data_IF_535347529098
#
_entry.id   IF_535347529098
#
_cell.length_a   1.000
_cell.length_b   1.000
_cell.length_c   1.000
_cell.angle_alpha   90.00
_cell.angle_beta   90.00
_cell.angle_gamma   90.00
#
_symmetry.space_group_name_H-M   'P 1'
#
loop_
_entity.id
_entity.type
_entity.pdbx_description
1 polymer ?
#
# COMPACT_ATOMS: atom_id res chain seq x y z
N UNK A 1 46.95 -10.43 33.15
CA UNK A 1 47.71 -10.83 32.01
C UNK A 1 47.20 -10.96 31.31
N UNK A 2 48.03 -9.75 30.56
CA UNK A 2 47.68 -9.02 28.43
C UNK A 2 48.35 -9.60 27.44
N UNK A 3 47.95 -10.17 26.47
CA UNK A 3 48.65 -10.44 25.55
C UNK A 3 48.29 -10.06 24.29
N UNK A 4 48.02 -9.47 23.47
CA UNK A 4 48.30 -8.96 22.26
C UNK A 4 48.41 -10.10 20.68
N UNK A 5 47.26 -9.94 19.99
CA UNK A 5 47.62 -10.61 18.83
C UNK A 5 47.86 -10.04 17.46
N UNK A 6 49.17 -9.95 17.02
CA UNK A 6 49.37 -8.98 15.67
C UNK A 6 48.90 -9.57 14.42
N UNK A 7 48.53 -8.25 14.01
CA UNK A 7 48.23 -9.04 12.86
C UNK A 7 49.31 -9.11 11.69
N UNK A 8 49.88 -10.37 10.67
CA UNK A 8 50.47 -10.24 9.81
C UNK A 8 50.10 -9.82 8.68
N UNK A 9 50.28 -9.03 7.63
CA UNK A 9 50.25 -8.59 6.53
C UNK A 9 50.79 -9.36 5.37
N UNK A 10 50.04 -9.56 4.34
CA UNK A 10 50.54 -10.24 3.03
C UNK A 10 50.11 -9.63 1.83
N UNK A 11 50.78 -8.84 0.96
CA UNK A 11 50.87 -8.21 0.01
C UNK A 11 50.95 -9.36 -1.34
N UNK A 12 49.62 -8.66 -1.91
CA UNK A 12 49.82 -9.17 -3.43
C UNK A 12 49.40 -8.15 -4.37
N UNK A 13 50.30 -7.46 -5.10
CA UNK A 13 50.44 -6.63 -5.74
C UNK A 13 49.43 -6.83 -6.55
N UNK A 14 49.05 -5.77 -7.52
CA UNK A 14 48.65 -5.63 -8.96
C UNK A 14 48.83 -4.48 -9.69
N UNK A 15 49.93 -4.41 -10.27
CA UNK A 15 50.47 -3.64 -11.36
C UNK A 15 49.59 -3.19 -11.90
N UNK A 16 49.08 -1.25 -11.70
CA UNK A 16 48.12 -0.87 -12.70
C UNK A 16 48.98 -0.40 -14.21
N UNK A 17 48.45 -1.08 -14.96
CA UNK A 17 49.36 0.19 -16.54
C UNK A 17 48.62 1.39 -16.73
N UNK A 18 49.57 2.21 -16.93
CA UNK A 18 48.85 3.69 -17.62
C UNK A 18 48.58 4.11 -18.99
N UNK A 19 47.54 3.49 -18.95
CA UNK A 19 47.20 4.20 -20.66
C UNK A 19 46.67 5.57 -20.61
N UNK A 20 47.83 6.30 -21.01
CA UNK A 20 47.46 7.77 -21.65
C UNK A 20 46.61 7.87 -22.77
N UNK A 21 45.59 8.42 -22.28
CA UNK A 21 44.87 9.23 -23.82
C UNK A 21 44.63 10.40 -24.13
N UNK A 22 44.88 10.78 -25.12
CA UNK A 22 45.08 12.15 -25.43
C UNK A 22 43.48 12.52 -25.92
N UNK A 23 43.23 14.22 -25.49
CA UNK A 23 42.01 14.28 -26.11
C UNK A 23 41.80 15.09 -27.07
N UNK A 24 41.06 14.57 -28.04
CA UNK A 24 40.64 14.69 -29.46
C UNK A 24 39.46 15.95 -29.11
N UNK A 25 39.48 17.18 -28.89
CA UNK A 25 38.62 18.32 -29.06
C UNK A 25 37.46 17.78 -30.79
N UNK A 26 36.24 17.67 -30.01
CA UNK A 26 35.23 18.14 -30.68
C UNK A 26 34.49 18.87 -30.60
N UNK A 27 34.37 19.99 -31.35
CA UNK A 27 33.48 20.96 -31.27
C UNK A 27 32.17 20.84 -31.30
N UNK A 28 31.29 21.03 -30.14
CA UNK A 28 29.92 21.49 -30.39
C UNK A 28 29.04 22.23 -30.10
N UNK A 29 28.53 23.12 -30.80
CA UNK A 29 27.95 24.54 -30.67
C UNK A 29 26.45 23.89 -30.73
N UNK A 30 25.97 24.96 -29.19
CA UNK A 30 24.93 25.07 -28.65
C UNK A 30 24.63 24.15 -27.28
N UNK A 31 24.75 24.80 -26.58
CA UNK A 31 24.38 24.91 -24.95
C UNK A 31 22.76 24.74 -25.10
N UNK A 32 21.90 23.69 -25.08
CA UNK A 32 20.62 23.83 -25.37
C UNK A 32 20.03 22.88 -24.10
N UNK A 33 19.90 23.47 -23.22
CA UNK A 33 19.34 23.11 -21.63
C UNK A 33 18.55 21.34 -21.78
N UNK A 34 19.06 20.57 -21.33
CA UNK A 34 18.34 19.53 -21.23
C UNK A 34 17.66 19.59 -19.42
N UNK A 35 16.29 20.15 -19.88
CA UNK A 35 15.54 20.01 -18.64
C UNK A 35 15.42 18.52 -18.87
N UNK A 36 15.64 18.10 -17.68
CA UNK A 36 15.52 16.96 -16.82
C UNK A 36 13.60 16.68 -16.26
N UNK A 37 13.35 15.88 -17.16
CA UNK A 37 12.05 15.56 -16.90
C UNK A 37 11.42 15.45 -15.81
N UNK A 38 12.21 15.73 -14.49
CA UNK A 38 11.86 15.62 -13.40
C UNK A 38 11.77 17.25 -12.56
N UNK A 39 12.34 18.14 -13.46
CA UNK A 39 12.06 19.52 -12.98
C UNK A 39 10.31 20.01 -13.90
N UNK A 40 9.76 18.86 -15.06
CA UNK A 40 9.07 19.30 -15.47
C UNK A 40 7.53 19.08 -14.85
N UNK A 41 7.77 17.93 -13.63
CA UNK A 41 6.65 17.80 -13.14
C UNK A 41 6.37 18.28 -11.78
N UNK A 42 7.35 19.45 -11.46
CA UNK A 42 7.53 20.75 -10.34
C UNK A 42 6.85 21.71 -10.54
N UNK A 43 5.65 21.85 -10.82
CA UNK A 43 4.50 22.78 -10.95
C UNK A 43 4.11 23.10 -12.00
N UNK A 44 3.43 22.29 -12.68
CA UNK A 44 3.03 22.91 -14.25
C UNK A 44 1.72 23.59 -13.98
N UNK A 45 2.25 24.89 -14.71
CA UNK A 45 0.73 25.59 -15.53
C UNK A 45 0.11 24.58 -16.46
N UNK A 46 -1.21 24.43 -15.95
CA UNK A 46 -2.12 23.23 -17.33
C UNK A 46 -1.84 24.35 -18.49
N UNK A 47 -1.80 25.07 -18.65
CA UNK A 47 -1.40 26.12 -19.70
C UNK A 47 -0.11 25.65 -20.56
N UNK A 48 1.05 25.79 -19.84
CA UNK A 48 2.46 24.86 -20.00
C UNK A 48 2.15 23.66 -20.51
N UNK A 49 1.83 23.34 -19.55
CA UNK A 49 1.96 21.38 -19.89
C UNK A 49 1.11 20.71 -21.03
N UNK A 50 0.22 21.38 -21.47
CA UNK A 50 -0.63 21.28 -22.59
C UNK A 50 -0.35 21.70 -23.84
N UNK A 51 0.62 22.67 -23.92
CA UNK A 51 1.66 23.35 -24.93
C UNK A 51 2.89 22.68 -25.24
N UNK A 52 3.47 22.22 -24.26
CA UNK A 52 4.69 20.83 -24.71
C UNK A 52 4.17 19.82 -24.84
N UNK A 53 3.09 19.43 -24.54
CA UNK A 53 2.34 17.99 -25.15
C UNK A 53 2.29 18.42 -26.43
N UNK A 54 1.95 19.40 -27.26
CA UNK A 54 1.70 19.48 -28.32
C UNK A 54 2.98 20.27 -28.69
N UNK A 55 4.09 20.22 -28.60
CA UNK A 55 5.26 20.61 -28.85
C UNK A 55 5.51 22.06 -29.28
N UNK A 56 4.48 23.12 -28.89
CA UNK A 56 4.33 24.47 -29.37
C UNK A 56 5.44 24.88 -28.30
N UNK A 57 6.04 26.43 -29.12
CA UNK A 57 6.50 27.33 -28.36
C UNK A 57 5.63 28.22 -27.64
N UNK A 58 6.03 29.38 -26.85
CA UNK A 58 5.38 29.99 -26.30
C UNK A 58 4.29 31.45 -27.94
N UNK A 59 5.45 31.28 -28.58
CA UNK A 59 5.00 32.00 -29.86
C UNK A 59 3.90 31.38 -30.49
N UNK A 60 4.70 30.27 -31.00
CA UNK A 60 3.04 29.12 -31.97
C UNK A 60 1.46 29.37 -31.10
N UNK A 61 1.78 29.21 -29.46
CA UNK A 61 0.63 29.61 -28.75
C UNK A 61 0.00 30.72 -28.95
N UNK A 62 0.66 31.67 -28.44
CA UNK A 62 0.39 33.20 -29.03
C UNK A 62 -0.38 33.36 -30.34
N UNK A 63 0.30 32.88 -31.54
CA UNK A 63 -0.19 32.91 -32.86
C UNK A 63 -1.60 32.48 -32.50
N UNK A 64 -1.66 30.88 -32.24
CA UNK A 64 -2.91 30.24 -32.66
C UNK A 64 -4.01 30.98 -31.32
N UNK A 65 -3.82 31.09 -30.22
CA UNK A 65 -4.68 31.99 -29.42
C UNK A 65 -5.18 33.35 -29.49
N UNK A 66 -4.40 33.91 -30.67
CA UNK A 66 -4.82 35.61 -31.10
C UNK A 66 -4.21 36.65 -29.71
N UNK A 67 -3.18 36.07 -28.90
CA UNK A 67 -2.77 36.97 -27.82
C UNK A 67 -0.77 36.94 -28.15
N UNK A 68 -0.28 37.89 -27.36
CA UNK A 68 0.79 38.35 -27.01
C UNK A 68 1.63 37.13 -26.34
N UNK A 69 3.04 36.99 -27.20
CA UNK A 69 3.25 35.94 -26.56
C UNK A 69 4.23 36.17 -25.01
N UNK A 70 4.55 37.63 -24.71
CA UNK A 70 4.35 38.05 -23.13
C UNK A 70 3.43 37.91 -22.35
N UNK A 71 1.93 37.70 -23.05
CA UNK A 71 0.92 37.26 -22.16
C UNK A 71 0.83 35.77 -22.09
N UNK A 72 1.28 35.08 -22.99
CA UNK A 72 1.67 33.60 -22.76
C UNK A 72 2.62 33.21 -21.38
N UNK A 73 3.64 33.97 -22.12
CA UNK A 73 4.42 33.76 -20.48
C UNK A 73 4.74 34.47 -19.14
N UNK A 74 3.30 35.18 -19.35
CA UNK A 74 3.04 35.96 -18.02
C UNK A 74 1.69 35.01 -17.18
N UNK A 75 1.16 34.08 -17.81
CA UNK A 75 0.25 33.34 -17.43
C UNK A 75 0.43 32.08 -17.21
N UNK A 76 1.91 30.92 -18.08
CA UNK A 76 2.52 29.56 -17.69
C UNK A 76 3.13 30.47 -16.48
N UNK A 77 4.10 31.41 -15.97
CA UNK A 77 4.65 31.70 -15.18
C UNK A 77 3.78 32.08 -13.52
N UNK A 78 2.10 32.46 -14.11
CA UNK A 78 1.53 32.29 -13.01
C UNK A 78 1.51 34.42 -12.59
N UNK A 79 2.27 34.96 -13.29
CA UNK A 79 2.11 36.09 -12.74
C UNK A 79 0.96 37.07 -13.47
N UNK A 80 0.50 36.34 -14.69
CA UNK A 80 -0.76 37.16 -14.58
C UNK A 80 -2.27 36.27 -14.56
N UNK A 81 -3.42 36.60 -14.11
CA UNK A 81 -4.56 35.48 -14.35
C UNK A 81 -4.79 36.44 -15.40
N UNK A 82 -5.57 35.64 -16.87
CA UNK A 82 -6.29 35.72 -17.71
C UNK A 82 -7.50 36.58 -18.14
N UNK A 83 -7.74 37.82 -18.60
CA UNK A 83 -9.43 37.91 -18.66
C UNK A 83 -10.15 37.18 -19.25
N UNK A 84 -11.68 36.80 -19.06
CA UNK A 84 -12.37 35.65 -19.75
C UNK A 84 -12.29 35.81 -21.17
N UNK A 85 -11.54 36.56 -21.82
CA UNK A 85 -11.68 36.63 -23.55
C UNK A 85 -10.79 35.78 -23.65
N UNK A 86 -9.69 36.21 -22.65
CA UNK A 86 -8.52 35.13 -23.35
C UNK A 86 -8.28 33.91 -22.62
N UNK A 87 -8.83 33.57 -21.85
CA UNK A 87 -9.33 32.62 -20.92
C UNK A 87 -10.08 31.23 -21.51
N UNK A 88 -10.86 31.65 -22.53
CA UNK A 88 -11.65 31.57 -23.65
C UNK A 88 -10.52 30.90 -25.19
N UNK A 89 -10.27 31.76 -25.40
CA UNK A 89 -9.57 32.13 -26.86
C UNK A 89 -8.24 30.77 -25.96
N UNK A 90 -7.79 30.46 -25.09
CA UNK A 90 -6.69 28.83 -24.72
C UNK A 90 -7.52 28.04 -24.50
N UNK A 91 -8.76 27.77 -23.88
CA UNK A 91 -8.96 26.63 -24.02
C UNK A 91 -10.30 26.38 -25.08
N UNK A 92 -10.54 26.80 -26.37
CA UNK A 92 -11.08 27.13 -27.92
C UNK A 92 -9.48 26.24 -28.32
N UNK A 93 -8.33 26.95 -28.36
CA UNK A 93 -7.34 26.68 -28.76
C UNK A 93 -6.68 24.80 -28.08
N UNK A 94 -7.17 24.70 -27.11
CA UNK A 94 -6.74 23.19 -26.32
C UNK A 94 -7.83 22.43 -26.54
N UNK A 95 -9.23 22.70 -26.73
CA UNK A 95 -10.15 21.72 -27.41
C UNK A 95 -10.39 21.43 -26.03
N UNK A 96 -10.53 22.38 -24.73
CA UNK A 96 -11.05 22.03 -23.81
C UNK A 96 -12.01 23.28 -22.79
N UNK A 97 -12.30 22.81 -21.68
CA UNK A 97 -13.05 23.91 -20.83
C UNK A 97 -11.80 24.65 -20.21
N UNK A 98 -12.55 26.35 -20.21
CA UNK A 98 -11.91 27.46 -19.31
C UNK A 98 -11.90 26.65 -17.52
N UNK A 99 -12.36 25.82 -17.15
CA UNK A 99 -12.40 25.12 -15.82
C UNK A 99 -11.30 23.96 -15.78
N UNK A 100 -11.13 23.62 -17.30
CA UNK A 100 -10.04 22.52 -17.11
C UNK A 100 -8.92 23.22 -16.80
N UNK A 101 -8.68 24.59 -17.62
CA UNK A 101 -7.03 24.94 -17.50
C UNK A 101 -6.67 26.43 -16.83
N UNK A 102 -8.08 26.81 -15.93
CA UNK A 102 -7.94 27.82 -14.88
C UNK A 102 -8.46 27.47 -14.04
N UNK A 103 -10.13 26.60 -14.00
CA UNK A 103 -10.36 26.02 -12.72
C UNK A 103 -9.63 25.72 -11.54
N UNK A 104 -9.11 25.82 -10.59
CA UNK A 104 -9.13 25.17 -9.40
C UNK A 104 -9.78 24.12 -9.33
N UNK A 105 -9.28 22.87 -10.40
CA UNK A 105 -10.11 21.64 -10.66
C UNK A 105 -11.79 21.87 -10.21
N UNK A 106 -12.58 21.81 -11.27
CA UNK A 106 -13.97 22.12 -11.21
C UNK A 106 -14.40 20.88 -10.24
N UNK A 107 -13.92 20.56 -8.99
CA UNK A 107 -14.41 19.77 -7.42
C UNK A 107 -14.93 21.00 -7.06
N UNK A 108 -16.56 20.89 -6.71
CA UNK A 108 -16.82 21.59 -5.40
C UNK A 108 -16.22 21.90 -4.62
N UNK A 109 -15.92 23.21 -3.63
CA UNK A 109 -14.99 23.35 -2.86
C UNK A 109 -14.52 22.29 -2.09
N UNK A 110 -13.15 21.48 -2.51
CA UNK A 110 -13.36 20.38 -2.02
C UNK A 110 -12.55 20.69 0.11
N UNK A 111 -13.54 19.82 0.57
CA UNK A 111 -13.42 20.08 2.22
C UNK A 111 -11.93 19.53 2.27
N UNK A 112 -11.17 20.74 3.27
CA UNK A 112 -9.37 20.45 3.06
C UNK A 112 -9.54 18.67 3.60
N UNK A 113 -8.47 18.63 3.22
CA UNK A 113 -8.30 16.76 3.31
C UNK A 113 -8.50 16.42 4.60
N UNK A 114 -8.99 15.18 4.77
CA UNK A 114 -9.73 14.69 6.01
C UNK A 114 -9.19 13.81 6.07
N UNK A 115 -8.66 13.57 8.24
CA UNK A 115 -7.91 12.37 8.49
C UNK A 115 -8.84 11.27 8.36
N UNK A 116 -8.20 9.59 8.14
CA UNK A 116 -8.83 8.68 8.01
C UNK A 116 -9.26 8.74 9.55
N UNK A 117 -8.50 8.59 10.05
CA UNK A 117 -8.56 7.84 11.49
C UNK A 117 -7.95 9.80 11.87
N UNK A 118 -7.79 9.97 13.71
CA UNK A 118 -7.08 10.65 14.54
C UNK A 118 -5.64 10.58 14.70
N UNK A 119 -4.54 11.53 14.19
CA UNK A 119 -3.16 11.05 14.71
C UNK A 119 -2.64 11.21 15.84
N UNK A 120 -2.17 10.46 16.69
CA UNK A 120 -1.86 9.79 17.71
C UNK A 120 -0.48 11.06 18.27
N UNK A 121 -1.30 12.80 18.90
CA UNK A 121 -0.43 13.46 19.65
C UNK A 121 -0.73 14.51 18.42
N UNK A 122 0.34 15.63 18.60
CA UNK A 122 0.31 16.85 18.26
C UNK A 122 1.01 17.34 17.12
N UNK A 123 1.67 16.27 16.81
CA UNK A 123 2.21 15.86 14.88
C UNK A 123 2.40 14.68 14.89
N UNK A 124 1.74 14.62 13.41
CA UNK A 124 2.40 13.33 12.51
C UNK A 124 3.27 13.03 11.45
N UNK A 125 3.28 12.46 11.08
CA UNK A 125 3.71 11.90 9.35
C UNK A 125 2.64 11.64 9.16
N UNK A 126 2.08 11.99 8.12
CA UNK A 126 1.29 11.53 7.14
C UNK A 126 1.19 10.72 5.62
N UNK A 127 1.09 10.14 5.05
CA UNK A 127 0.43 9.61 3.69
C UNK A 127 -1.04 9.84 3.01
N UNK A 128 -1.16 10.63 2.15
CA UNK A 128 -2.26 10.71 1.11
C UNK A 128 -2.94 9.31 0.45
N UNK A 129 -4.37 9.57 -0.03
CA UNK A 129 -5.30 7.97 -0.87
C UNK A 129 -6.23 9.10 -1.27
N UNK A 130 -6.56 9.03 -2.63
CA UNK A 130 -8.13 9.22 -2.80
C UNK A 130 -8.65 8.39 -3.09
N UNK A 131 -9.75 8.62 -2.21
CA UNK A 131 -11.29 7.64 -2.14
C UNK A 131 -12.44 8.09 -2.83
N UNK A 132 -12.51 7.67 -4.05
CA UNK A 132 -13.74 8.44 -4.53
C UNK A 132 -13.43 9.64 -4.97
N UNK A 133 -14.47 10.75 -4.39
CA UNK A 133 -14.37 12.48 -3.97
C UNK A 133 -13.42 12.82 -2.97
N UNK A 134 -12.92 12.22 -2.43
CA UNK A 134 -12.27 12.28 -1.19
C UNK A 134 -11.17 12.22 -1.33
N UNK A 135 -10.05 13.70 -0.58
CA UNK A 135 -8.72 12.95 -0.51
C UNK A 135 -8.66 12.72 1.01
N UNK A 136 -7.95 12.10 1.70
CA UNK A 136 -7.90 11.53 3.26
C UNK A 136 -6.62 11.46 3.40
N UNK A 137 -6.16 12.09 4.68
CA UNK A 137 -4.57 11.81 5.11
C UNK A 137 -4.88 11.02 5.95
N UNK A 138 -3.66 9.78 5.68
CA UNK A 138 -3.44 8.46 6.87
C UNK A 138 -1.96 8.84 7.91
N UNK A 139 -2.65 8.64 9.01
CA UNK A 139 -1.95 9.05 9.89
C UNK A 139 -0.63 8.12 10.09
N UNK A 140 1.00 7.95 10.14
CA UNK A 140 2.01 6.81 9.63
C UNK A 140 1.99 6.25 10.68
N UNK A 141 1.46 4.95 10.90
CA UNK A 141 1.75 3.92 11.51
C UNK A 141 2.81 2.94 11.50
N UNK A 142 3.48 2.63 12.70
CA UNK A 142 4.09 1.20 12.39
C UNK A 142 3.98 0.28 11.75
N UNK A 143 4.48 0.16 10.15
CA UNK A 143 4.01 -1.23 9.39
C UNK A 143 5.20 -2.15 9.54
N UNK A 144 4.64 -3.56 9.72
CA UNK A 144 5.85 -4.43 9.98
C UNK A 144 7.07 -4.58 9.54
N UNK A 145 7.11 -4.00 7.95
CA UNK A 145 8.15 -4.44 6.74
C UNK A 145 8.98 -3.22 6.55
N UNK A 146 8.68 -2.22 6.21
CA UNK A 146 9.43 -1.29 5.83
C UNK A 146 9.28 -0.17 6.11
N UNK A 147 9.56 1.61 6.55
CA UNK A 147 9.06 2.57 6.62
C UNK A 147 9.14 3.14 5.42
N UNK A 148 7.65 3.02 4.45
CA UNK A 148 7.52 3.79 3.50
C UNK A 148 7.70 5.07 3.62
N UNK A 149 7.88 5.83 2.12
CA UNK A 149 7.93 7.46 2.63
C UNK A 149 6.61 7.88 2.68
N UNK A 150 6.50 9.07 3.47
CA UNK A 150 5.22 9.99 3.65
C UNK A 150 5.10 10.96 3.12
N UNK A 151 4.22 11.31 2.84
CA UNK A 151 3.72 12.78 1.85
C UNK A 151 3.61 14.14 2.70
N UNK A 152 3.40 14.32 4.03
CA UNK A 152 3.78 15.25 4.34
C UNK A 152 3.88 15.09 5.94
N UNK A 153 3.97 16.21 6.93
CA UNK A 153 3.80 16.52 8.29
C UNK A 153 2.78 17.17 8.60
N UNK A 154 2.16 17.09 9.62
CA UNK A 154 1.08 17.71 10.32
C UNK A 154 1.36 17.82 11.44
N UNK A 155 1.48 18.89 11.98
CA UNK A 155 1.78 19.93 13.43
C UNK A 155 1.75 20.91 13.65
N UNK A 156 0.78 21.08 14.73
CA UNK A 156 0.04 22.57 15.42
C UNK A 156 -0.51 22.88 14.18
N UNK A 157 -1.76 21.93 13.54
CA UNK A 157 -2.82 22.12 12.72
C UNK A 157 -2.52 22.47 11.37
N UNK A 158 -0.80 22.61 10.59
CA UNK A 158 -0.86 22.95 9.93
C UNK A 158 -0.32 21.86 8.80
N UNK A 159 -0.72 21.65 8.19
CA UNK A 159 -0.05 20.71 6.95
C UNK A 159 1.39 21.06 6.13
N UNK A 160 2.43 20.69 6.09
CA UNK A 160 3.63 20.82 5.81
C UNK A 160 3.38 19.27 4.68
N UNK A 161 3.37 20.03 3.10
CA UNK A 161 3.25 18.81 1.75
C UNK A 161 5.00 18.85 1.03
N UNK A 162 5.15 17.64 1.27
CA UNK A 162 6.40 17.29 0.40
C UNK A 162 6.16 16.61 -0.96
N UNK A 163 4.80 16.86 -1.61
CA UNK A 163 4.40 16.49 -2.82
C UNK A 163 3.15 14.99 -2.24
N UNK A 164 2.15 14.92 -3.04
CA UNK A 164 0.80 14.02 -3.08
C UNK A 164 1.19 12.86 -4.07
N UNK A 165 1.05 11.87 -3.49
CA UNK A 165 0.58 10.45 -4.50
C UNK A 165 -1.16 10.10 -4.37
N UNK A 166 -1.78 10.85 -3.84
CA UNK A 166 -3.09 10.42 -3.37
C UNK A 166 -3.60 9.52 -4.69
N UNK A 167 -3.28 10.34 -5.96
CA UNK A 167 -4.33 9.38 -7.14
C UNK A 167 -3.99 8.33 -7.46
N UNK A 168 -2.49 8.12 -7.09
CA UNK A 168 -1.62 7.05 -7.42
C UNK A 168 -1.35 5.65 -6.63
N UNK A 169 -1.99 5.82 -5.06
CA UNK A 169 -1.99 5.14 -3.87
C UNK A 169 -3.83 4.41 -3.80
N UNK A 170 -3.63 3.28 -3.70
CA UNK A 170 -4.54 2.26 -3.14
C UNK A 170 -4.33 2.22 -1.60
N UNK A 171 -5.26 1.91 -1.40
CA UNK A 171 -5.23 2.39 0.30
C UNK A 171 -5.82 0.69 0.98
N UNK A 172 -5.48 -0.28 1.70
CA UNK A 172 -6.17 -1.29 1.59
C UNK A 172 -5.94 -1.66 2.88
N UNK A 173 -7.01 -2.09 4.22
CA UNK A 173 -6.63 -2.99 5.38
C UNK A 173 -7.31 -4.20 5.20
N UNK A 174 -6.20 -4.84 6.12
CA UNK A 174 -5.89 -6.62 5.98
C UNK A 174 -4.72 -6.67 7.04
N UNK A 175 -5.11 -8.11 7.59
CA UNK A 175 -4.39 -8.72 8.67
C UNK A 175 -3.36 -9.67 8.26
N UNK A 176 -3.11 -9.01 6.69
CA UNK A 176 -2.54 -10.32 5.98
C UNK A 176 -0.60 -10.09 6.60
N UNK A 177 -0.60 -11.20 7.13
CA UNK A 177 1.39 -10.79 7.67
C UNK A 177 2.15 -11.13 6.36
N UNK A 178 1.82 -11.51 4.94
CA UNK A 178 2.64 -11.38 3.78
C UNK A 178 2.36 -9.69 2.60
N UNK A 179 1.30 -8.96 3.53
CA UNK A 179 0.83 -7.75 2.45
C UNK A 179 2.00 -7.45 2.57
N UNK A 180 3.48 -6.71 2.72
CA UNK A 180 4.16 -6.46 2.31
C UNK A 180 5.18 -7.06 0.96
N UNK A 181 4.85 -8.12 0.82
CA UNK A 181 5.00 -8.63 -0.57
C UNK A 181 4.38 -8.07 -1.48
N UNK A 182 3.11 -8.31 -1.24
CA UNK A 182 1.93 -7.64 -2.19
C UNK A 182 2.23 -6.63 -2.59
N UNK A 183 2.68 -5.51 -1.54
CA UNK A 183 3.06 -4.18 -1.69
C UNK A 183 3.70 -3.68 -2.22
N UNK A 184 4.99 -4.44 -2.48
CA UNK A 184 5.97 -4.27 -3.06
C UNK A 184 5.84 -4.97 -4.74
N UNK A 185 5.68 -6.09 -5.37
CA UNK A 185 5.03 -6.32 -6.54
C UNK A 185 4.48 -5.67 -6.78
N UNK A 186 3.08 -4.91 -6.36
CA UNK A 186 1.84 -4.57 -6.98
C UNK A 186 2.63 -2.75 -7.54
N UNK A 187 3.60 -2.47 -6.42
CA UNK A 187 4.07 -1.06 -7.05
C UNK A 187 5.23 -1.35 -7.96
N UNK A 188 5.83 -2.44 -8.10
CA UNK A 188 6.78 -2.76 -9.43
C UNK A 188 5.96 -3.09 -10.42
N UNK A 189 4.94 -3.71 -10.48
CA UNK A 189 4.36 -3.88 -11.55
C UNK A 189 3.29 -3.15 -12.04
N UNK A 190 3.13 -2.01 -11.31
CA UNK A 190 2.07 -1.02 -11.44
C UNK A 190 2.30 0.64 -11.39
N UNK A 191 3.67 0.61 -11.13
CA UNK A 191 3.83 2.35 -10.45
C UNK A 191 3.17 2.85 -9.45
N UNK A 192 1.74 2.15 -9.41
CA UNK A 192 0.75 2.97 -7.86
C UNK A 192 1.60 2.42 -6.93
N UNK A 193 1.45 2.94 -5.72
CA UNK A 193 1.54 2.67 -4.04
C UNK A 193 0.53 1.97 -3.70
N UNK A 194 0.36 0.86 -2.72
CA UNK A 194 -0.25 0.30 -1.93
C UNK A 194 0.11 0.37 -0.77
N UNK A 195 -0.76 1.39 0.07
CA UNK A 195 -0.68 1.28 2.02
C UNK A 195 -1.97 0.06 2.27
N UNK A 196 -1.07 -0.39 3.21
CA UNK A 196 -2.01 -1.70 3.36
C UNK A 196 -1.63 -1.22 5.00
N UNK A 197 -2.82 -1.70 5.64
CA UNK A 197 -3.07 -1.21 7.16
C UNK A 197 -3.47 -2.64 7.77
N UNK A 198 -2.41 -3.00 9.27
CA UNK A 198 -3.23 -4.70 9.51
C UNK A 198 -4.09 -3.90 10.47
N UNK A 199 -5.47 -4.40 9.60
CA UNK A 199 -6.47 -4.62 10.98
C UNK A 199 -7.07 -5.86 10.23
N UNK A 200 -7.96 -6.25 11.52
CA UNK A 200 -8.93 -7.47 11.41
C UNK A 200 -9.78 -7.48 10.25
N UNK A 201 -10.62 -8.11 9.69
CA UNK A 201 -12.08 -8.28 8.96
C UNK A 201 -13.05 -7.15 9.12
N UNK A 202 -13.13 -7.39 10.65
CA UNK A 202 -14.75 -6.30 10.70
C UNK A 202 -14.52 -5.29 10.86
N UNK A 203 -12.95 -4.84 11.34
CA UNK A 203 -12.46 -3.64 11.01
C UNK A 203 -12.05 -3.03 9.72
N UNK A 204 -11.41 -3.89 8.89
CA UNK A 204 -11.30 -3.65 7.38
C UNK A 204 -12.53 -3.39 7.18
N UNK A 205 -13.24 -4.01 6.72
CA UNK A 205 -15.15 -3.76 6.21
C UNK A 205 -15.60 -2.46 6.47
N UNK A 206 -15.56 -2.27 8.00
CA UNK A 206 -16.05 -1.08 8.54
C UNK A 206 -15.57 -0.10 8.17
N UNK A 207 -13.91 0.34 7.87
CA UNK A 207 -13.38 1.30 7.22
C UNK A 207 -13.69 1.27 5.71
N UNK A 208 -14.20 0.25 5.26
CA UNK A 208 -14.43 0.21 3.47
C UNK A 208 -15.77 0.90 3.78
N UNK A 209 -16.67 0.15 4.31
CA UNK A 209 -18.30 0.89 4.26
C UNK A 209 -18.04 2.70 4.77
N UNK A 210 -17.22 3.25 5.58
CA UNK A 210 -17.12 5.02 5.55
C UNK A 210 -16.28 4.99 4.64
N UNK A 211 -16.07 4.27 3.88
CA UNK A 211 -15.05 4.64 2.48
C UNK A 211 -13.97 5.42 2.83
N UNK A 212 -13.28 5.15 4.03
CA UNK A 212 -11.62 4.96 4.46
C UNK A 212 -10.67 4.61 3.90
N UNK A 213 -10.74 3.43 2.80
CA UNK A 213 -10.07 2.33 2.22
C UNK A 213 -10.77 2.05 1.21
N UNK A 214 -10.31 1.59 -0.05
CA UNK A 214 -10.42 0.99 -1.34
C UNK A 214 -10.68 -0.37 -1.16
N UNK A 215 -10.18 -1.52 -0.06
CA UNK A 215 -9.95 -2.65 -0.10
C UNK A 215 -10.13 -3.28 1.17
N UNK A 216 -11.00 -4.41 1.98
CA UNK A 216 -10.25 -5.13 2.71
C UNK A 216 -10.62 -6.43 2.66
N UNK A 217 -9.59 -6.99 3.74
CA UNK A 217 -9.04 -8.33 3.29
C UNK A 217 -10.00 -8.71 4.30
N UNK A 218 -10.66 -10.03 3.96
CA UNK A 218 -11.48 -11.05 4.84
C UNK A 218 -10.65 -12.19 4.66
N UNK A 219 -10.89 -13.34 5.98
CA UNK A 219 -10.80 -14.53 5.62
C UNK A 219 -11.35 -15.28 6.77
N UNK A 220 -12.73 -15.34 6.71
CA UNK A 220 -13.63 -15.92 7.74
C UNK A 220 -14.07 -17.25 6.73
N UNK A 221 -14.01 -17.52 5.50
CA UNK A 221 -14.23 -18.25 5.27
C UNK A 221 -13.28 -19.50 5.34
N UNK A 222 -13.67 -20.97 5.24
CA UNK A 222 -13.27 -22.04 5.95
C UNK A 222 -13.46 -23.19 4.71
N UNK A 223 -13.14 -24.23 4.83
CA UNK A 223 -13.67 -25.52 4.12
C UNK A 223 -14.85 -25.89 4.49
N UNK A 224 -15.53 -25.64 5.70
CA UNK A 224 -16.94 -25.73 6.07
C UNK A 224 -17.86 -24.98 6.24
N UNK A 225 -17.40 -23.30 5.87
CA UNK A 225 -18.10 -22.47 6.08
C UNK A 225 -17.58 -21.62 4.24
N UNK A 226 -17.93 -21.94 3.37
CA UNK A 226 -17.00 -21.73 1.88
C UNK A 226 -17.21 -19.95 1.50
N UNK A 227 -18.65 -20.03 2.02
CA UNK A 227 -19.71 -18.48 1.48
C UNK A 227 -19.40 -17.34 2.68
N UNK A 228 -18.60 -17.43 3.84
CA UNK A 228 -18.97 -16.87 4.93
C UNK A 228 -18.14 -15.41 4.76
N UNK A 229 -16.98 -15.11 3.74
CA UNK A 229 -16.57 -14.14 3.65
C UNK A 229 -17.55 -13.17 2.97
N UNK A 230 -18.36 -13.58 1.80
CA UNK A 230 -19.11 -12.96 0.94
C UNK A 230 -20.37 -13.33 1.75
N UNK A 231 -21.10 -13.60 2.71
CA UNK A 231 -22.27 -13.41 3.77
C UNK A 231 -21.78 -12.67 4.39
N UNK A 232 -20.59 -12.32 5.35
CA UNK A 232 -20.39 -10.88 5.95
C UNK A 232 -20.23 -9.92 5.48
N UNK A 233 -19.15 -9.71 4.18
CA UNK A 233 -19.51 -8.62 2.99
C UNK A 233 -20.79 -8.21 2.96
N UNK A 234 -22.18 -9.34 2.31
CA UNK A 234 -23.35 -9.08 2.10
C UNK A 234 -23.62 -8.00 3.23
N UNK A 235 -23.71 -9.01 4.02
CA UNK A 235 -23.92 -8.12 5.45
C UNK A 235 -24.19 -6.29 6.03
N UNK A 236 -22.45 -6.31 5.05
CA UNK A 236 -22.19 -4.60 5.33
C UNK A 236 -22.72 -3.92 4.42
N UNK A 237 -22.52 -4.68 2.89
CA UNK A 237 -22.73 -3.82 1.78
C UNK A 237 -23.94 -4.52 1.01
N UNK A 238 -24.81 -4.99 1.23
CA UNK A 238 -25.97 -5.16 0.30
C UNK A 238 -25.44 -5.88 -0.51
N UNK A 239 -26.08 -5.96 -1.81
CA UNK A 239 -24.90 -7.14 -3.02
C UNK A 239 -23.92 -6.34 -3.97
N UNK A 240 -23.85 -4.99 -3.32
CA UNK A 240 -22.82 -3.85 -4.31
C UNK A 240 -21.23 -3.74 -4.28
N UNK A 241 -21.15 -5.44 -3.63
CA UNK A 241 -19.31 -5.57 -3.34
C UNK A 241 -18.49 -6.84 -4.92
N UNK A 242 -17.63 -7.09 -4.75
CA UNK A 242 -16.56 -7.89 -5.54
C UNK A 242 -15.95 -8.65 -4.49
N UNK A 243 -15.45 -10.02 -4.46
CA UNK A 243 -14.66 -10.37 -3.68
C UNK A 243 -13.47 -10.82 -5.01
N UNK A 244 -12.19 -10.60 -4.39
CA UNK A 244 -11.32 -11.23 -5.21
C UNK A 244 -10.18 -11.96 -4.24
N UNK A 245 -10.19 -12.92 -4.89
CA UNK A 245 -9.67 -14.19 -4.33
C UNK A 245 -7.94 -13.83 -4.07
N UNK A 246 -7.77 -13.77 -2.97
CA UNK A 246 -5.75 -13.46 -2.83
C UNK A 246 -5.18 -14.70 -2.67
N UNK A 247 -5.61 -15.66 -1.72
CA UNK A 247 -5.11 -17.13 -1.35
C UNK A 247 -5.58 -17.94 -1.05
N UNK A 248 -5.43 -18.74 -0.43
CA UNK A 248 -6.10 -20.02 1.10
C UNK A 248 -4.57 -20.14 1.94
N UNK A 249 -4.92 -20.01 3.26
CA UNK A 249 -3.69 -20.30 4.26
C UNK A 249 -3.98 -21.22 5.21
N UNK A 250 -2.86 -21.50 5.76
CA UNK A 250 -3.20 -22.34 6.97
C UNK A 250 -3.09 -21.91 8.41
N UNK A 251 -4.45 -21.59 9.21
CA UNK A 251 -4.12 -20.79 10.76
C UNK A 251 -4.04 -22.32 11.38
N UNK A 252 -3.11 -22.10 12.47
CA UNK A 252 -3.02 -22.91 13.63
C UNK A 252 -2.70 -22.56 15.27
N UNK A 253 -2.04 -23.63 15.40
CA UNK A 253 -1.49 -23.21 16.94
C UNK A 253 0.09 -22.80 16.68
N UNK A 254 0.44 -21.82 16.48
CA UNK A 254 1.91 -21.39 17.36
C UNK A 254 2.64 -22.11 18.61
N UNK A 255 3.63 -22.74 18.66
CA UNK A 255 4.34 -22.83 20.11
C UNK A 255 5.72 -23.02 19.94
N UNK A 256 6.26 -22.57 20.69
CA UNK A 256 8.06 -23.07 21.23
C UNK A 256 8.79 -24.04 20.30
N UNK A 257 9.98 -23.89 20.13
CA UNK A 257 10.87 -25.10 19.48
C UNK A 257 10.69 -26.09 19.49
N UNK A 258 11.31 -26.07 20.96
CA UNK A 258 11.16 -27.13 21.97
C UNK A 258 9.95 -28.03 22.32
N UNK A 259 8.72 -27.50 21.50
CA UNK A 259 7.40 -28.33 22.36
C UNK A 259 6.93 -29.08 21.27
N UNK A 260 7.51 -30.17 21.85
CA UNK A 260 6.91 -31.69 20.78
C UNK A 260 5.73 -32.38 20.96
N UNK A 261 4.67 -31.42 21.41
CA UNK A 261 3.18 -31.46 20.94
C UNK A 261 2.72 -31.67 19.59
N UNK A 262 1.82 -32.79 19.47
CA UNK A 262 1.21 -33.04 17.28
C UNK A 262 0.16 -33.22 17.60
N UNK A 263 -0.69 -32.83 18.49
CA UNK A 263 -2.12 -32.90 18.71
C UNK A 263 -2.56 -31.70 19.03
N UNK A 264 -3.53 -30.76 18.66
CA UNK A 264 -4.20 -29.68 18.92
C UNK A 264 -5.29 -29.50 20.22
N UNK A 265 -6.09 -31.32 20.22
CA UNK A 265 -6.77 -31.37 20.88
C UNK A 265 -6.09 -31.12 22.68
N UNK A 266 -4.95 -32.45 22.53
CA UNK A 266 -3.28 -32.04 23.38
C UNK A 266 -3.13 -30.80 24.32
N UNK A 267 -3.00 -29.56 23.13
CA UNK A 267 -2.39 -28.40 23.71
C UNK A 267 -3.60 -27.80 23.67
N UNK A 268 -4.65 -27.94 23.76
CA UNK A 268 -5.76 -27.17 24.06
C UNK A 268 -6.10 -27.42 25.43
N UNK A 269 -6.12 -28.38 26.09
CA UNK A 269 -6.04 -29.34 27.08
C UNK A 269 -5.06 -28.61 28.53
N UNK A 270 -3.76 -28.54 27.94
CA UNK A 270 -2.82 -27.83 28.87
C UNK A 270 -3.46 -26.13 29.34
N UNK A 271 -2.83 -26.01 30.59
CA UNK A 271 -3.18 -24.94 30.77
C UNK A 271 -2.10 -23.74 30.32
N UNK A 272 -1.58 -23.05 28.91
CA UNK A 272 -0.86 -22.42 28.56
C UNK A 272 -1.13 -20.93 28.86
N UNK A 273 -1.04 -20.14 28.68
CA UNK A 273 -1.03 -18.87 28.76
C UNK A 273 -0.50 -18.61 27.28
N UNK A 274 -1.17 -18.02 26.35
CA UNK A 274 -2.39 -17.56 24.96
C UNK A 274 -1.57 -16.40 24.38
N UNK A 275 -1.31 -15.99 23.44
CA UNK A 275 -1.11 -14.98 22.94
C UNK A 275 -2.82 -15.14 21.80
N UNK A 276 -3.65 -14.13 21.60
CA UNK A 276 -4.88 -13.83 20.99
C UNK A 276 -4.44 -13.13 20.45
N UNK A 277 -5.74 -13.21 19.34
CA UNK A 277 -6.01 -11.99 18.34
C UNK A 277 -7.25 -11.13 19.06
N UNK A 278 -7.54 -9.86 18.51
CA UNK A 278 -9.14 -8.94 19.34
C UNK A 278 -9.89 -10.04 19.03
N UNK A 279 -10.91 -9.40 19.86
CA UNK A 279 -12.18 -9.91 19.66
C UNK A 279 -12.98 -10.10 18.08
N UNK A 280 -13.47 -11.00 17.78
CA UNK A 280 -13.85 -11.01 16.29
C UNK A 280 -13.04 -11.22 14.72
N UNK A 281 -12.45 -11.23 15.38
CA UNK A 281 -11.13 -11.77 14.32
C UNK A 281 -11.32 -13.15 13.93
N UNK A 282 -10.77 -14.15 13.01
CA UNK A 282 -10.80 -15.08 12.75
C UNK A 282 -9.95 -16.51 13.45
N UNK A 283 -8.77 -15.49 13.65
CA UNK A 283 -7.65 -15.58 14.47
C UNK A 283 -8.13 -16.33 16.08
N UNK A 284 -9.06 -14.98 16.43
CA UNK A 284 -9.53 -15.42 17.89
C UNK A 284 -10.74 -16.44 17.56
N UNK A 285 -11.29 -16.17 16.72
CA UNK A 285 -12.79 -17.44 16.97
C UNK A 285 -12.12 -18.60 16.72
N UNK A 286 -11.25 -19.11 15.95
CA UNK A 286 -10.67 -20.33 15.72
C UNK A 286 -9.94 -20.98 17.41
N UNK A 287 -9.16 -19.83 18.19
CA UNK A 287 -8.73 -20.12 19.26
C UNK A 287 -10.08 -20.19 20.41
N UNK A 288 -11.09 -19.81 19.91
CA UNK A 288 -12.04 -19.61 21.09
C UNK A 288 -12.67 -21.06 20.59
N UNK A 289 -13.09 -21.48 19.43
CA UNK A 289 -13.36 -22.74 19.03
C UNK A 289 -12.31 -24.38 19.81
N UNK A 290 -11.31 -23.86 19.88
CA UNK A 290 -9.92 -24.73 20.06
C UNK A 290 -9.93 -25.13 21.83
N UNK A 291 -10.58 -23.60 22.06
CA UNK A 291 -10.77 -23.78 23.93
C UNK A 291 -11.79 -24.20 24.28
N UNK A 292 -12.38 -24.13 23.74
CA UNK A 292 -14.26 -24.02 23.67
C UNK A 292 -14.74 -23.52 25.17
N UNK A 293 -15.24 -23.83 26.07
CA UNK A 293 -15.87 -23.23 27.18
C UNK A 293 -14.73 -22.97 28.08
N UNK A 294 -13.59 -23.15 28.42
CA UNK A 294 -12.47 -23.24 28.81
C UNK A 294 -12.30 -21.32 28.78
N UNK A 295 -11.59 -20.76 29.94
CA UNK A 295 -11.20 -19.04 30.32
C UNK A 295 -10.48 -19.18 29.00
N UNK A 296 -9.73 -18.20 28.29
CA UNK A 296 -8.52 -17.42 27.94
C UNK A 296 -7.72 -17.10 28.88
N UNK A 297 -6.48 -17.32 28.97
CA UNK A 297 -5.63 -17.02 29.54
C UNK A 297 -4.15 -16.78 28.80
N UNK A 298 -4.33 -15.11 29.17
CA UNK A 298 -3.29 -14.29 28.31
C UNK A 298 -3.62 -13.36 27.56
N UNK A 299 -2.75 -12.77 27.12
CA UNK A 299 -3.05 -11.33 26.27
C UNK A 299 -3.33 -11.26 24.91
N UNK A 300 -4.15 -9.93 24.61
CA UNK A 300 -4.15 -9.74 23.12
C UNK A 300 -3.39 -9.15 22.64
N UNK A 301 -3.12 -9.47 21.25
CA UNK A 301 -2.21 -8.88 20.03
C UNK A 301 -2.48 -8.38 18.45
N UNK A 302 -1.84 -7.54 18.50
CA UNK A 302 -2.44 -6.92 17.19
C UNK A 302 -1.25 -7.69 15.66
N UNK A 303 -2.19 -8.80 14.98
CA UNK A 303 -1.42 -9.24 13.76
C UNK A 303 -1.14 -10.36 14.33
N UNK A 304 -0.95 -11.43 13.20
CA UNK A 304 -0.55 -12.75 13.21
C UNK A 304 1.10 -13.07 13.84
N UNK A 305 1.63 -11.67 12.71
CA UNK A 305 3.04 -11.49 13.45
C UNK A 305 3.26 -11.41 14.94
N UNK A 306 2.51 -10.76 15.22
CA UNK A 306 2.34 -10.19 16.76
C UNK A 306 2.53 -11.80 17.81
N UNK A 307 1.14 -12.30 17.15
CA UNK A 307 1.25 -13.14 18.11
C UNK A 307 2.23 -14.45 18.38
N UNK A 308 3.13 -14.70 16.73
CA UNK A 308 4.24 -15.35 16.79
C UNK A 308 5.50 -14.88 17.61
N UNK A 309 5.28 -13.95 17.95
CA UNK A 309 6.34 -12.88 18.34
C UNK A 309 6.12 -12.96 20.08
N UNK A 310 5.12 -13.23 20.59
CA UNK A 310 4.71 -13.12 21.42
C UNK A 310 5.03 -14.73 22.30
N UNK A 311 4.80 -16.02 21.42
CA UNK A 311 5.63 -17.08 21.71
C UNK A 311 7.16 -17.25 21.44
N UNK A 312 7.58 -16.67 20.57
CA UNK A 312 9.09 -16.67 20.43
C UNK A 312 9.69 -16.22 21.68
N UNK A 313 9.47 -14.88 22.03
CA UNK A 313 9.69 -13.90 23.24
C UNK A 313 9.38 -14.67 24.53
N UNK A 314 8.65 -16.08 24.72
CA UNK A 314 8.13 -16.60 26.09
C UNK A 314 7.04 -15.57 26.83
N UNK A 315 6.79 -14.70 25.82
CA UNK A 315 5.81 -14.19 26.88
C UNK A 315 4.10 -15.03 26.42
N UNK A 316 4.09 -15.24 25.92
CA UNK A 316 2.94 -16.82 25.57
C UNK A 316 3.80 -17.83 24.94
N UNK A 317 2.84 -19.29 25.41
CA UNK A 317 3.43 -20.54 25.52
C UNK A 317 2.58 -20.85 24.48
N UNK A 318 1.58 -20.39 23.83
CA UNK A 318 0.52 -21.07 22.27
C UNK A 318 0.14 -19.40 22.20
N UNK A 319 -0.14 -19.75 20.28
CA UNK A 319 -0.87 -18.59 19.78
C UNK A 319 -1.60 -19.10 18.69
N UNK A 320 -3.04 -18.58 18.47
CA UNK A 320 -3.18 -18.74 17.00
C UNK A 320 -2.89 -17.83 15.79
N UNK A 321 -1.86 -18.71 14.77
CA UNK A 321 -1.97 -17.88 13.70
C UNK A 321 -1.60 -18.50 12.67
N UNK A 322 -0.89 -17.49 11.49
CA UNK A 322 -1.36 -18.04 10.10
C UNK A 322 0.31 -19.37 10.32
N UNK A 323 0.23 -20.42 9.57
CA UNK A 323 1.87 -20.69 9.49
C UNK A 323 2.95 -20.25 8.73
N UNK A 324 2.80 -18.48 8.01
CA UNK A 324 3.80 -18.20 7.67
C UNK A 324 4.30 -17.53 8.98
N UNK A 325 3.75 -17.21 9.68
CA UNK A 325 3.94 -16.10 10.66
C UNK A 325 4.76 -16.41 11.71
N UNK A 326 4.30 -18.22 11.60
CA UNK A 326 4.88 -19.12 12.78
C UNK A 326 6.20 -19.67 12.19
N UNK A 327 6.78 -19.62 11.00
CA UNK A 327 7.28 -20.08 10.43
C UNK A 327 8.70 -19.16 10.28
N UNK A 328 8.25 -17.84 10.03
CA UNK A 328 9.18 -16.49 10.02
C UNK A 328 9.62 -16.38 11.12
N UNK A 329 9.09 -16.67 12.35
CA UNK A 329 9.70 -16.48 13.81
C UNK A 329 10.18 -17.92 14.25
N UNK A 330 10.40 -18.46 13.59
CA UNK A 330 11.26 -20.16 13.37
C UNK A 330 10.77 -20.69 14.38
N UNK A 331 9.61 -21.14 14.64
CA UNK A 331 8.18 -21.68 15.78
C UNK A 331 8.05 -23.06 15.31
N UNK A 332 7.40 -24.15 15.94
CA UNK A 332 6.59 -25.52 15.53
C UNK A 332 5.10 -24.82 15.41
N UNK A 333 4.55 -25.67 14.21
CA UNK A 333 3.04 -25.39 13.93
C UNK A 333 2.45 -26.46 13.96
N UNK A 334 1.25 -26.29 14.36
CA UNK A 334 0.17 -27.26 14.33
C UNK A 334 -0.80 -26.45 13.73
N UNK A 335 -1.31 -27.25 11.89
CA UNK A 335 -1.86 -26.74 11.46
C UNK A 335 -3.61 -27.06 12.23
N UNK A 336 -4.93 -26.16 12.13
CA UNK A 336 -5.88 -26.26 12.52
C UNK A 336 -7.09 -26.53 11.51
N UNK A 337 -7.01 -25.30 10.74
CA UNK A 337 -7.60 -25.24 9.77
C UNK A 337 -6.96 -24.28 8.20
N UNK A 338 -7.91 -24.31 7.54
CA UNK A 338 -7.05 -23.67 5.86
C UNK A 338 -8.36 -22.64 5.95
N UNK A 339 -8.17 -21.16 5.91
CA UNK A 339 -8.77 -19.99 5.92
C UNK A 339 -8.57 -19.55 4.45
N UNK A 340 -9.71 -18.91 3.70
CA UNK A 340 -9.56 -18.35 2.58
C UNK A 340 -9.34 -16.70 2.53
N UNK A 341 -8.32 -16.23 2.18
CA UNK A 341 -8.51 -14.76 2.10
C UNK A 341 -8.92 -14.07 0.82
N UNK A 342 -9.63 -13.16 0.99
CA UNK A 342 -10.56 -12.47 -0.05
C UNK A 342 -10.38 -10.81 0.21
N UNK A 343 -10.53 -10.22 -0.61
CA UNK A 343 -10.43 -9.11 -1.03
C UNK A 343 -12.01 -8.26 -0.97
N UNK A 344 -12.33 -7.61 -0.60
CA UNK A 344 -13.60 -7.01 -0.99
C UNK A 344 -13.38 -5.51 -0.98
N UNK A 345 -13.84 -5.19 -2.19
CA UNK A 345 -14.44 -3.77 -2.45
C UNK A 345 -15.65 -3.27 -3.36
N UNK A 346 -16.07 -1.94 -3.36
CA UNK A 346 -17.25 -1.51 -3.93
C UNK A 346 -17.45 -2.09 -5.30
N UNK A 347 -18.01 -2.36 -6.16
CA UNK A 347 -18.22 -2.34 -7.20
C UNK A 347 -17.99 -1.48 -7.99
N UNK A 348 -18.45 -0.50 -7.72
CA UNK A 348 -18.56 1.04 -8.02
C UNK A 348 -16.40 1.20 -8.38
N UNK A 349 -15.48 0.01 -7.85
CA UNK A 349 -14.37 0.55 -7.98
C UNK A 349 -13.29 -0.26 -8.90
N UNK A 350 -14.85 -0.93 -9.31
CA UNK A 350 -14.25 -2.37 -10.07
C UNK A 350 -13.34 -1.60 -11.43
N UNK A 351 -13.98 -0.61 -11.82
CA UNK A 351 -12.90 0.15 -12.75
C UNK A 351 -11.73 1.48 -12.69
N UNK A 352 -11.77 1.44 -11.28
CA UNK A 352 -10.44 2.17 -10.78
C UNK A 352 -9.31 1.54 -11.14
N UNK A 353 -8.08 2.68 -12.00
CA UNK A 353 -7.28 1.43 -12.64
C UNK A 353 -6.22 1.43 -11.55
N UNK A 354 -6.12 1.70 -10.09
CA UNK A 354 -5.34 0.82 -9.20
C UNK A 354 -6.25 -0.53 -8.81
N UNK A 355 -7.47 -0.67 -9.19
CA UNK A 355 -8.03 -1.94 -8.49
C UNK A 355 -7.57 -2.65 -9.67
N UNK A 356 -8.02 -2.26 -10.86
CA UNK A 356 -7.69 -2.91 -12.13
C UNK A 356 -5.94 -3.63 -12.31
N UNK A 357 -5.22 -2.57 -11.36
CA UNK A 357 -3.84 -3.19 -11.35
C UNK A 357 -3.02 -4.50 -10.77
N UNK A 358 -4.49 -3.90 -9.81
CA UNK A 358 -4.49 -5.48 -8.20
C UNK A 358 -4.71 -6.82 -9.20
N UNK A 359 -5.86 -6.50 -9.86
CA UNK A 359 -6.70 -7.61 -9.91
C UNK A 359 -5.38 -8.39 -11.21
N UNK A 360 -5.29 -7.37 -12.33
CA UNK A 360 -3.69 -8.39 -13.19
C UNK A 360 -2.93 -8.46 -12.66
N UNK A 361 -2.54 -7.83 -11.31
CA UNK A 361 -0.93 -8.58 -10.59
C UNK A 361 -1.23 -10.00 -9.85
N UNK A 362 -2.79 -10.44 -9.25
CA UNK A 362 -2.85 -11.44 -8.80
C UNK A 362 -3.41 -12.57 -9.70
N UNK A 363 -3.61 -11.92 -10.97
CA UNK A 363 -3.49 -13.31 -12.21
C UNK A 363 -2.60 -13.18 -12.75
N UNK A 364 -0.97 -12.69 -12.40
CA UNK A 364 -0.23 -12.78 -13.09
C UNK A 364 0.78 -14.10 -12.77
N UNK A 365 1.10 -14.82 -13.47
CA UNK A 365 2.00 -16.26 -12.75
C UNK A 365 3.32 -15.93 -11.92
N UNK A 366 4.43 -14.90 -12.32
CA UNK A 366 4.84 -14.95 -10.93
C UNK A 366 4.88 -13.99 -9.85
N UNK A 367 3.61 -13.85 -9.80
CA UNK A 367 3.06 -12.94 -8.44
C UNK A 367 2.37 -14.45 -7.89
N UNK A 368 1.69 -15.51 -8.58
CA UNK A 368 0.82 -15.94 -8.24
C UNK A 368 1.89 -17.28 -7.50
N UNK A 369 3.17 -17.55 -7.80
CA UNK A 369 4.21 -18.55 -7.77
C UNK A 369 4.48 -18.20 -6.57
N UNK A 370 5.48 -16.79 -6.78
CA UNK A 370 5.34 -16.09 -5.62
C UNK A 370 5.00 -16.13 -3.71
N UNK A 371 3.32 -16.29 -4.10
CA UNK A 371 2.38 -16.20 -2.65
C UNK A 371 2.58 -17.92 -2.76
N UNK A 372 2.59 -18.64 -3.67
CA UNK A 372 2.51 -19.89 -3.31
C UNK A 372 4.24 -20.38 -2.74
N UNK A 373 5.42 -19.63 -2.85
CA UNK A 373 6.28 -20.02 -2.08
C UNK A 373 6.20 -19.79 -0.38
N UNK A 374 4.98 -19.26 -0.20
CA UNK A 374 4.89 -18.73 1.25
C UNK A 374 4.72 -19.59 2.16
N UNK A 375 5.25 -20.01 3.00
CA UNK A 375 4.81 -21.09 4.24
C UNK A 375 3.24 -21.27 4.47
N UNK A 376 2.43 -22.28 3.95
CA UNK A 376 1.04 -22.65 4.26
C UNK A 376 0.37 -21.84 3.10
N UNK A 377 0.49 -21.05 2.44
CA UNK A 377 0.12 -20.24 1.50
C UNK A 377 -0.31 -20.91 0.04
N UNK A 378 -1.62 -20.97 -0.43
CA UNK A 378 -2.34 -21.64 -1.60
C UNK A 378 -2.82 -20.77 -2.27
N UNK A 379 -1.78 -20.95 -3.78
CA UNK A 379 -2.21 -19.98 -4.93
C UNK A 379 -3.05 -20.20 -5.98
N UNK A 380 -3.79 -21.31 -6.44
CA UNK A 380 -4.17 -21.99 -6.77
C UNK A 380 -5.29 -21.01 -7.40
N UNK A 381 -6.45 -20.48 -6.74
CA UNK A 381 -7.52 -19.88 -7.27
C UNK A 381 -7.12 -18.34 -6.74
N UNK A 382 -5.81 -17.61 -6.66
CA UNK A 382 -5.47 -16.28 -6.52
C UNK A 382 -6.32 -15.69 -7.78
N UNK A 383 -6.45 -14.58 -7.82
CA UNK A 383 -7.11 -14.30 -9.06
C UNK A 383 -8.22 -14.16 -9.42
N UNK A 384 -9.27 -15.07 -9.03
CA UNK A 384 -10.51 -15.26 -9.42
C UNK A 384 -11.52 -13.96 -8.49
N UNK A 385 -12.36 -13.62 -9.12
CA UNK A 385 -13.07 -12.57 -8.59
C UNK A 385 -15.18 -12.89 -9.18
N UNK A 386 -15.37 -12.83 -7.67
CA UNK A 386 -16.85 -13.03 -7.54
C UNK A 386 -17.72 -11.90 -6.89
N UNK A 387 -18.94 -11.93 -7.58
CA UNK A 387 -19.99 -10.99 -6.96
C UNK A 387 -20.81 -11.12 -5.49
N UNK A 388 -20.64 -9.86 -4.91
CA UNK A 388 -21.43 -10.87 -3.61
C UNK A 388 -22.85 -10.80 -4.14
#
# INVERSE_FOLDING_TARGET
MVFPLRCKNNLFGITLAKASFCPAAFFWPHRDTIISMNDMIRSSNPVQTRRLVRQWSQADLAEHAGISRAAVSAIEGARLSPSVATALALAAVFECSVEELFGHGGRAPARGPEWAWTPRGESSRYWEAEIGARRLLYPVEAIALNPTPHDGIWQNGVLCDRGSAAETTLVMASCDPAAGLLAAEYAHASGFRLLVFPRGGRVALELLRQKRVHVAGLHYSTASAPERNAETARAQFGGEGRLLRMAQWESGIALATDDRSRSTESVARRGLRWAARESGSAARECLDELLGRRHFAGREVDGHAAVAEAVRAGWAEAGVCTRFSAAEAGLNFLPVRTETLDLCFPAAFQHDPRIQALVRLLRDRACRRLISELPGYDARETGEMFSL
#
